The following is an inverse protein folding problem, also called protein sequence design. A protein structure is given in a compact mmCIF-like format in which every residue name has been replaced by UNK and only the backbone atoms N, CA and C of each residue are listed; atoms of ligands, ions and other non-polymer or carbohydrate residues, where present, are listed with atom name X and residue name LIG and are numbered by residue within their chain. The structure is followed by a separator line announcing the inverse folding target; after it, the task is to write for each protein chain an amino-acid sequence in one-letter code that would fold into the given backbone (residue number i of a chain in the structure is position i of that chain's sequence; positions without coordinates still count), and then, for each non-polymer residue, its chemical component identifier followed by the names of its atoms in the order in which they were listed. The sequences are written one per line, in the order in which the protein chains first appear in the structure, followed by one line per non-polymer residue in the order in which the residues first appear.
data_IF_789491157360
#
_entry.id   IF_789491157360
#
_cell.length_a   1.000
_cell.length_b   1.000
_cell.length_c   1.000
_cell.angle_alpha   90.00
_cell.angle_beta   90.00
_cell.angle_gamma   90.00
#
_symmetry.space_group_name_H-M   'P 1'
#
loop_
_entity.id
_entity.type
_entity.pdbx_description
1 polymer ?
#
# COMPACT_ATOMS: atom_id res chain seq x y z
N UNK A 1 16.29 29.86 -22.23
CA UNK A 1 16.55 28.36 -21.97
C UNK A 1 17.21 27.83 -23.47
N UNK A 2 17.65 26.87 -23.21
CA UNK A 2 18.90 25.95 -23.97
C UNK A 2 19.06 24.86 -24.51
N UNK A 3 19.67 24.45 -24.95
CA UNK A 3 19.93 22.78 -25.26
C UNK A 3 18.72 21.81 -24.72
N UNK A 4 17.65 21.70 -25.43
CA UNK A 4 16.65 21.06 -24.31
C UNK A 4 16.65 19.37 -24.85
N UNK A 5 16.40 18.38 -24.20
CA UNK A 5 16.47 17.10 -24.13
C UNK A 5 15.39 16.14 -23.99
N UNK A 6 14.44 15.84 -24.32
CA UNK A 6 13.20 15.38 -24.19
C UNK A 6 13.91 13.22 -23.62
N UNK A 7 13.54 13.49 -22.03
CA UNK A 7 13.04 11.90 -21.87
C UNK A 7 11.64 11.05 -22.19
N UNK A 8 12.14 9.50 -22.24
CA UNK A 8 11.08 8.74 -22.79
C UNK A 8 9.77 8.95 -22.37
N UNK A 9 10.08 9.41 -21.01
CA UNK A 9 9.30 9.04 -19.70
C UNK A 9 8.39 10.68 -19.90
N UNK A 10 8.92 11.43 -20.73
CA UNK A 10 8.21 13.26 -20.99
C UNK A 10 9.28 13.88 -20.27
N UNK A 11 10.15 13.92 -19.38
CA UNK A 11 10.53 15.09 -18.65
C UNK A 11 11.46 15.53 -19.71
N UNK A 12 11.38 16.85 -19.60
CA UNK A 12 12.68 17.77 -20.47
C UNK A 12 13.64 18.46 -19.74
N UNK A 13 14.82 18.28 -20.26
CA UNK A 13 15.78 18.71 -19.62
C UNK A 13 16.71 20.06 -20.21
N UNK A 14 16.64 20.88 -19.98
CA UNK A 14 17.11 22.11 -20.47
C UNK A 14 18.17 22.73 -19.55
N UNK A 15 18.93 24.22 -20.18
CA UNK A 15 19.86 24.66 -19.51
C UNK A 15 19.69 26.32 -19.40
N UNK A 16 19.48 26.66 -18.53
CA UNK A 16 18.64 28.26 -18.41
C UNK A 16 19.86 28.66 -16.88
N UNK A 17 19.79 30.23 -17.51
CA UNK A 17 20.15 30.90 -16.54
C UNK A 17 19.69 32.06 -16.18
N UNK A 18 18.22 31.83 -16.47
CA UNK A 18 16.77 32.74 -16.50
C UNK A 18 16.14 32.69 -15.02
N UNK A 19 16.62 31.21 -14.84
CA UNK A 19 15.67 30.55 -12.67
C UNK A 19 17.22 31.32 -12.23
N UNK A 20 16.73 30.83 -10.73
CA UNK A 20 17.30 30.78 -9.37
C UNK A 20 18.76 29.41 -9.65
N UNK A 21 20.08 29.55 -9.75
CA UNK A 21 20.86 28.34 -9.88
C UNK A 21 22.10 28.45 -9.01
N UNK A 22 23.17 27.84 -9.23
CA UNK A 22 24.24 27.67 -8.44
C UNK A 22 25.46 28.67 -9.43
N UNK A 23 25.27 29.00 -10.89
CA UNK A 23 26.38 28.98 -11.85
C UNK A 23 25.94 30.21 -13.13
N UNK A 24 26.51 30.26 -14.02
CA UNK A 24 25.91 30.90 -15.06
C UNK A 24 24.56 30.16 -15.58
N UNK A 25 24.91 29.19 -16.80
CA UNK A 25 23.75 28.33 -17.33
C UNK A 25 23.81 27.19 -15.98
N UNK A 26 22.58 26.48 -15.89
CA UNK A 26 22.55 25.66 -14.82
C UNK A 26 20.95 24.37 -15.68
N UNK A 27 21.61 23.62 -15.55
CA UNK A 27 20.66 22.20 -15.74
C UNK A 27 19.29 22.44 -15.24
N UNK A 28 18.10 22.83 -15.59
CA UNK A 28 16.67 22.38 -15.13
C UNK A 28 16.28 21.20 -15.64
N UNK A 29 15.14 20.69 -14.88
CA UNK A 29 13.81 19.60 -15.44
C UNK A 29 12.47 20.07 -15.42
N UNK A 30 12.16 19.69 -16.47
CA UNK A 30 10.78 19.95 -16.31
C UNK A 30 10.26 18.77 -16.65
N UNK A 31 9.03 18.78 -15.19
CA UNK A 31 8.26 17.26 -15.37
C UNK A 31 6.70 17.68 -15.19
N UNK A 32 6.50 16.43 -15.98
CA UNK A 32 4.97 16.26 -16.01
C UNK A 32 4.18 15.59 -14.54
N UNK A 33 3.57 16.68 -14.23
CA UNK A 33 2.98 16.18 -12.69
C UNK A 33 1.43 15.82 -13.12
N UNK A 34 0.93 15.24 -11.70
CA UNK A 34 -0.15 14.37 -11.81
C UNK A 34 -1.14 15.71 -12.04
N UNK A 35 -1.34 16.36 -12.18
CA UNK A 35 -1.95 17.96 -12.72
C UNK A 35 -1.48 18.34 -14.22
N UNK A 36 -1.18 17.50 -15.13
CA UNK A 36 -0.64 17.70 -16.26
C UNK A 36 -0.13 19.11 -16.32
N UNK A 37 0.63 19.68 -15.27
CA UNK A 37 1.28 20.97 -15.61
C UNK A 37 2.84 20.84 -15.23
N UNK A 38 3.50 21.46 -15.70
CA UNK A 38 5.12 20.89 -15.49
C UNK A 38 5.53 22.31 -14.41
N UNK A 39 6.18 21.66 -13.62
CA UNK A 39 6.93 21.59 -12.51
C UNK A 39 8.60 21.30 -12.64
N UNK A 40 9.07 22.82 -12.17
CA UNK A 40 10.70 22.88 -12.18
C UNK A 40 11.57 22.15 -11.42
N UNK A 41 12.28 21.88 -11.54
CA UNK A 41 13.29 21.04 -10.67
C UNK A 41 14.84 22.03 -11.35
N UNK A 42 15.39 21.58 -10.06
CA UNK A 42 16.85 22.33 -10.10
C UNK A 42 17.67 20.96 -9.62
N UNK A 43 18.57 20.60 -10.32
CA UNK A 43 19.06 19.24 -9.63
C UNK A 43 20.22 19.39 -8.57
N UNK A 44 20.15 20.34 -8.47
CA UNK A 44 22.07 20.92 -8.00
C UNK A 44 22.89 20.19 -8.15
N UNK A 45 23.97 20.37 -7.69
CA UNK A 45 25.29 19.40 -7.30
C UNK A 45 25.33 17.86 -7.24
N UNK A 46 25.66 17.52 -7.84
CA UNK A 46 27.04 17.28 -8.75
C UNK A 46 26.33 18.11 -9.96
N UNK A 47 25.78 18.05 -10.44
CA UNK A 47 24.79 18.05 -11.98
C UNK A 47 25.04 19.33 -12.54
N UNK A 48 24.74 20.40 -11.53
CA UNK A 48 25.00 21.94 -11.49
C UNK A 48 26.20 22.33 -10.67
N UNK A 49 26.77 23.05 -10.89
CA UNK A 49 28.22 23.59 -10.63
C UNK A 49 27.88 25.48 -10.29
N UNK A 50 28.97 26.00 -9.68
CA UNK A 50 29.45 27.31 -9.77
C UNK A 50 29.87 27.82 -11.63
N UNK A 51 30.25 26.66 -12.21
CA UNK A 51 30.09 27.19 -13.75
C UNK A 51 28.87 26.78 -14.58
N UNK A 52 29.05 27.43 -15.92
CA UNK A 52 28.41 26.73 -16.81
C UNK A 52 27.99 25.13 -16.90
N UNK A 53 26.98 25.11 -16.49
CA UNK A 53 26.35 23.30 -17.03
C UNK A 53 25.22 23.52 -17.99
N UNK A 54 25.71 22.55 -19.07
CA UNK A 54 24.19 22.82 -20.24
C UNK A 54 24.83 21.44 -21.38
N UNK A 55 23.98 21.25 -22.36
CA UNK A 55 23.99 20.35 -22.97
C UNK A 55 23.62 18.58 -22.23
N UNK A 56 22.78 19.07 -21.62
CA UNK A 56 22.50 17.22 -21.05
C UNK A 56 22.35 16.48 -21.97
N UNK A 57 22.96 15.63 -21.75
CA UNK A 57 22.44 13.84 -23.22
C UNK A 57 22.50 12.90 -22.27
N UNK A 58 21.55 12.13 -22.80
CA UNK A 58 21.42 11.06 -22.21
C UNK A 58 22.00 9.72 -23.32
N UNK A 59 22.01 8.27 -22.78
CA UNK A 59 22.49 7.63 -23.61
C UNK A 59 21.37 6.46 -23.76
N UNK A 60 20.08 6.32 -24.62
CA UNK A 60 19.15 6.14 -24.78
C UNK A 60 18.12 6.11 -23.75
N UNK A 61 17.25 5.61 -23.23
CA UNK A 61 16.26 5.40 -22.27
C UNK A 61 17.12 5.12 -20.93
N UNK A 62 18.18 4.87 -21.11
CA UNK A 62 19.27 4.89 -19.56
C UNK A 62 19.42 6.21 -18.66
N UNK A 63 19.50 5.92 -17.32
CA UNK A 63 20.26 7.44 -16.25
C UNK A 63 21.18 7.90 -15.91
N UNK A 64 22.00 7.76 -17.57
CA UNK A 64 23.20 7.95 -17.85
C UNK A 64 23.55 8.51 -18.77
N UNK A 65 24.67 9.97 -19.04
CA UNK A 65 24.80 10.83 -20.15
C UNK A 65 25.80 11.18 -19.98
N UNK A 66 25.86 12.48 -20.89
CA UNK A 66 27.38 13.58 -21.11
C UNK A 66 26.64 15.22 -20.46
N UNK A 67 27.25 15.79 -20.44
CA UNK A 67 26.90 17.19 -20.17
C UNK A 67 28.30 17.83 -20.39
N UNK A 68 28.00 19.44 -20.50
CA UNK A 68 28.98 20.05 -21.01
C UNK A 68 29.36 21.09 -19.86
N UNK A 69 30.64 21.03 -19.16
CA UNK A 69 30.64 22.42 -17.96
C UNK A 69 31.86 22.72 -18.38
N UNK A 70 32.51 24.19 -18.02
CA UNK A 70 33.28 25.14 -17.52
C UNK A 70 34.16 24.97 -15.79
N UNK A 71 33.37 23.44 -15.28
CA UNK A 71 33.73 23.80 -13.69
C UNK A 71 35.11 23.67 -13.85
N UNK A 72 35.69 24.38 -12.96
CA UNK A 72 36.57 24.03 -12.54
C UNK A 72 38.26 24.35 -13.35
N UNK A 73 37.96 24.92 -14.71
CA UNK A 73 38.99 25.60 -15.64
C UNK A 73 39.09 27.15 -15.35
N UNK A 74 40.30 27.31 -14.86
CA UNK A 74 40.70 28.88 -14.48
C UNK A 74 40.44 29.36 -15.58
N UNK A 75 40.70 28.92 -16.93
CA UNK A 75 40.30 29.46 -18.44
C UNK A 75 38.91 29.52 -18.74
N UNK A 76 38.14 29.09 -17.67
CA UNK A 76 37.08 28.76 -18.80
C UNK A 76 36.28 28.50 -19.94
N UNK A 77 36.93 27.08 -20.14
CA UNK A 77 37.11 26.39 -21.17
C UNK A 77 35.80 25.29 -20.70
N UNK A 78 35.11 24.88 -21.80
CA UNK A 78 33.97 24.09 -21.67
C UNK A 78 34.72 22.26 -21.90
N UNK A 79 34.47 21.83 -20.67
CA UNK A 79 34.61 20.02 -20.88
C UNK A 79 33.57 19.33 -21.26
N UNK A 80 33.47 17.84 -21.60
CA UNK A 80 32.50 16.90 -21.30
C UNK A 80 32.76 16.67 -19.99
N UNK A 81 31.80 16.38 -19.44
CA UNK A 81 31.81 15.33 -17.90
C UNK A 81 30.80 14.00 -18.21
N UNK A 82 30.47 13.01 -17.60
CA UNK A 82 29.92 11.65 -17.56
C UNK A 82 29.35 11.89 -16.31
N UNK A 83 27.90 11.54 -16.41
CA UNK A 83 27.14 11.42 -15.10
C UNK A 83 25.99 10.38 -15.30
N UNK A 84 25.91 9.86 -13.96
CA UNK A 84 24.88 8.92 -13.81
C UNK A 84 24.12 8.94 -13.12
N UNK A 85 22.63 8.93 -12.84
CA UNK A 85 21.35 9.60 -11.86
C UNK A 85 21.27 8.26 -11.24
N UNK A 86 21.17 7.68 -10.26
CA UNK A 86 20.93 6.87 -9.37
C UNK A 86 19.16 6.59 -10.10
N UNK A 87 19.05 5.18 -10.26
CA UNK A 87 17.75 4.93 -10.25
C UNK A 87 16.89 4.73 -9.05
N UNK A 88 15.89 5.18 -9.01
CA UNK A 88 15.08 5.61 -7.82
C UNK A 88 14.44 4.19 -8.25
N UNK A 89 14.21 3.17 -7.30
CA UNK A 89 14.01 1.90 -7.08
C UNK A 89 12.89 2.10 -6.23
N UNK A 90 11.40 1.87 -6.20
CA UNK A 90 10.56 1.66 -4.79
C UNK A 90 10.18 -0.05 -5.25
N UNK A 91 9.90 -0.38 -4.20
CA UNK A 91 10.11 -2.01 -4.03
C UNK A 91 8.54 -2.30 -2.84
N UNK A 92 7.65 -2.94 -3.29
CA UNK A 92 6.84 -3.33 -2.06
C UNK A 92 7.79 -4.96 -1.60
N UNK A 93 7.31 -5.47 -0.87
CA UNK A 93 7.69 -6.93 -0.18
C UNK A 93 6.22 -7.23 0.73
N UNK A 94 5.80 -8.69 0.84
CA UNK A 94 5.20 -9.25 1.91
C UNK A 94 4.98 -10.78 2.17
N UNK A 95 4.59 -10.98 2.97
CA UNK A 95 4.09 -12.38 3.26
C UNK A 95 2.73 -12.54 3.49
N UNK A 96 2.79 -13.99 2.92
CA UNK A 96 0.91 -14.59 2.82
C UNK A 96 1.14 -15.67 4.03
N UNK A 97 0.54 -15.69 5.13
CA UNK A 97 0.65 -17.01 6.10
C UNK A 97 -0.96 -17.04 6.66
N UNK A 98 -0.87 -18.16 7.28
CA UNK A 98 -1.93 -18.93 7.98
C UNK A 98 -1.77 -17.83 9.55
N UNK A 99 -3.04 -17.31 10.12
CA UNK A 99 -2.93 -16.60 11.55
C UNK A 99 -2.29 -17.43 12.21
N UNK A 100 -2.23 -18.48 12.14
CA UNK A 100 -1.19 -19.84 12.96
C UNK A 100 0.32 -19.62 12.68
N UNK A 101 0.74 -18.59 11.51
CA UNK A 101 1.69 -18.69 11.42
C UNK A 101 2.57 -19.47 10.31
N UNK A 102 1.71 -20.52 9.88
CA UNK A 102 2.19 -21.32 8.40
C UNK A 102 2.33 -20.34 6.97
N UNK A 103 3.34 -20.64 6.37
CA UNK A 103 3.47 -20.11 5.08
C UNK A 103 2.13 -20.50 4.10
N UNK A 104 1.81 -20.15 3.22
CA UNK A 104 0.83 -20.14 2.40
C UNK A 104 1.68 -20.31 0.78
N UNK A 105 2.29 -20.66 0.42
CA UNK A 105 3.07 -20.75 -0.96
C UNK A 105 1.96 -21.02 -2.24
N UNK A 106 0.60 -21.55 -1.69
CA UNK A 106 0.08 -21.66 -3.29
C UNK A 106 -1.34 -20.23 -3.14
N UNK A 107 -0.96 -19.09 -2.38
CA UNK A 107 -1.54 -17.93 -2.44
C UNK A 107 -1.31 -17.37 -3.59
N UNK A 108 -2.04 -15.91 -3.75
CA UNK A 108 -1.33 -14.93 -4.55
C UNK A 108 -2.34 -14.11 -4.42
N UNK A 109 -1.14 -13.03 -4.73
CA UNK A 109 -1.87 -11.51 -4.67
C UNK A 109 -1.69 -10.40 -5.79
N UNK A 110 -3.18 -9.99 -5.66
CA UNK A 110 -3.35 -8.97 -6.81
C UNK A 110 -3.48 -7.98 -6.26
N UNK A 111 -2.60 -7.21 -7.34
CA UNK A 111 -2.18 -5.27 -7.03
C UNK A 111 -2.80 -4.84 -7.99
N UNK A 112 -3.87 -3.44 -7.71
CA UNK A 112 -4.10 -2.81 -8.90
C UNK A 112 -4.08 -1.51 -8.21
N UNK A 113 -2.81 -0.45 -9.17
CA UNK A 113 -2.85 0.52 -8.50
C UNK A 113 -3.83 1.51 -9.43
N UNK A 114 -3.85 2.84 -8.63
CA UNK A 114 -4.60 4.46 -9.19
C UNK A 114 -4.24 4.57 -10.53
N UNK A 115 -2.97 4.15 -11.02
CA UNK A 115 -2.33 4.35 -12.64
C UNK A 115 -2.89 3.55 -13.60
N UNK A 116 -3.61 2.74 -12.65
CA UNK A 116 -4.56 1.72 -14.16
C UNK A 116 -3.41 -0.23 -14.15
N UNK A 117 -2.56 0.15 -13.31
CA UNK A 117 -1.64 -1.15 -12.65
C UNK A 117 -2.24 -1.77 -12.32
N UNK A 118 -2.32 -3.55 -12.99
CA UNK A 118 -3.25 -4.55 -12.49
C UNK A 118 -2.36 -6.09 -12.83
N UNK A 119 -1.88 -6.53 -11.52
CA UNK A 119 -0.89 -7.25 -11.32
C UNK A 119 -1.63 -8.33 -10.81
N UNK A 120 -1.06 -9.63 -11.01
CA UNK A 120 -1.33 -11.15 -10.28
C UNK A 120 0.01 -11.40 -9.72
N UNK A 121 0.28 -11.39 -8.97
CA UNK A 121 1.61 -12.20 -8.08
C UNK A 121 1.51 -13.46 -7.52
N UNK A 122 2.69 -14.29 -7.50
CA UNK A 122 2.58 -15.43 -6.94
C UNK A 122 3.55 -15.60 -5.77
N UNK A 123 3.35 -16.38 -4.94
CA UNK A 123 4.14 -16.22 -3.68
C UNK A 123 5.24 -17.01 -3.50
N UNK A 124 6.34 -17.30 -3.15
CA UNK A 124 7.45 -17.98 -3.22
C UNK A 124 7.14 -18.84 -1.83
N UNK A 125 8.17 -19.53 -1.80
CA UNK A 125 7.57 -21.48 -0.94
C UNK A 125 7.60 -20.61 0.84
N UNK A 126 8.33 -19.90 0.87
CA UNK A 126 7.90 -18.61 2.51
C UNK A 126 7.04 -18.03 2.02
N UNK A 127 5.79 -18.27 1.37
CA UNK A 127 5.13 -17.27 1.62
C UNK A 127 5.36 -15.58 0.85
N UNK A 128 6.37 -15.40 0.85
CA UNK A 128 6.73 -14.03 0.26
C UNK A 128 6.67 -13.60 -0.95
N UNK A 129 6.70 -12.31 -1.16
CA UNK A 129 6.48 -11.85 -2.50
C UNK A 129 7.33 -11.04 -2.40
N UNK A 130 8.27 -9.98 -3.80
CA UNK A 130 8.39 -8.84 -4.42
C UNK A 130 8.23 -8.02 -5.45
N UNK A 131 7.50 -7.11 -5.00
CA UNK A 131 7.61 -6.17 -6.94
C UNK A 131 7.79 -4.81 -6.84
N UNK A 132 8.59 -4.34 -7.59
CA UNK A 132 8.84 -2.98 -7.87
C UNK A 132 7.66 -2.00 -8.66
N UNK A 133 6.80 -0.86 -7.94
CA UNK A 133 6.34 -0.42 -7.56
C UNK A 133 6.78 1.08 -7.93
N UNK A 134 5.45 2.42 -8.96
CA UNK A 134 5.93 3.25 -9.47
C UNK A 134 5.48 4.30 -7.98
N UNK A 135 6.30 5.16 -8.10
CA UNK A 135 6.58 6.43 -6.83
C UNK A 135 5.29 7.33 -7.16
N UNK A 136 4.64 7.05 -6.39
CA UNK A 136 3.27 8.24 -5.82
C UNK A 136 1.88 7.60 -6.69
N UNK A 137 2.02 6.37 -7.07
CA UNK A 137 0.96 5.69 -7.17
C UNK A 137 0.62 5.01 -6.07
N UNK A 138 -0.36 4.71 -5.24
CA UNK A 138 -1.44 4.42 -4.42
C UNK A 138 -1.59 2.71 -5.30
N UNK A 139 -1.66 1.75 -4.08
CA UNK A 139 -2.41 0.37 -4.82
C UNK A 139 -3.38 -0.13 -3.71
N UNK A 140 -4.20 -0.73 -3.92
CA UNK A 140 -4.68 -1.93 -3.27
C UNK A 140 -4.03 -3.49 -3.62
N UNK A 141 -4.30 -4.30 -2.80
CA UNK A 141 -3.29 -5.49 -2.38
C UNK A 141 -4.42 -6.71 -1.72
N UNK A 142 -4.64 -7.44 -2.48
CA UNK A 142 -5.45 -8.28 -1.89
C UNK A 142 -4.63 -10.11 -1.67
N UNK A 143 -4.59 -10.40 -0.89
CA UNK A 143 -4.22 -11.69 -0.51
C UNK A 143 -5.08 -13.21 -0.90
N UNK A 144 -5.01 -13.57 -1.38
CA UNK A 144 -5.96 -15.14 -1.92
C UNK A 144 -5.46 -16.21 -1.53
N UNK A 145 -5.79 -17.59 -0.89
CA UNK A 145 -5.47 -18.65 -1.18
C UNK A 145 -7.10 -19.23 -0.81
N UNK A 146 -7.20 -20.51 -1.34
CA UNK A 146 -8.32 -21.76 -1.37
C UNK A 146 -8.19 -22.27 -0.05
N UNK A 147 -9.38 -21.85 0.39
CA UNK A 147 -9.91 -22.41 1.98
C UNK A 147 -9.61 -21.10 2.88
N UNK A 148 -9.20 -20.29 2.81
CA UNK A 148 -9.21 -19.06 3.75
C UNK A 148 -9.79 -18.12 3.15
N UNK A 149 -9.83 -17.25 3.79
CA UNK A 149 -10.49 -15.56 3.97
C UNK A 149 -9.71 -14.88 3.15
N UNK A 150 -9.96 -13.73 2.29
CA UNK A 150 -8.81 -13.04 1.63
C UNK A 150 -8.56 -12.13 2.69
N UNK A 151 -7.68 -11.24 2.31
CA UNK A 151 -7.24 -10.41 3.54
C UNK A 151 -6.63 -8.92 2.03
N UNK A 152 -7.20 -7.83 2.58
CA UNK A 152 -7.14 -6.82 1.61
C UNK A 152 -6.08 -5.67 2.46
N UNK A 153 -4.98 -5.28 2.01
CA UNK A 153 -3.87 -3.91 2.48
C UNK A 153 -4.31 -2.66 1.23
N UNK A 154 -3.84 -1.48 1.65
CA UNK A 154 -3.78 -0.38 0.81
C UNK A 154 -2.35 0.03 1.47
N UNK A 155 -1.43 0.54 0.08
CA UNK A 155 -0.67 0.54 0.14
C UNK A 155 -0.44 2.23 -0.60
N UNK A 156 -0.36 2.93 0.25
CA UNK A 156 -0.11 4.74 -0.08
C UNK A 156 1.91 4.97 -0.67
N UNK A 157 2.20 5.23 -1.50
CA UNK A 157 3.19 5.50 -2.32
C UNK A 157 3.62 6.92 -2.38
N UNK A 158 5.00 6.98 -1.74
CA UNK A 158 5.58 8.50 -1.35
C UNK A 158 5.90 9.38 -3.14
N UNK A 159 5.61 10.52 -3.27
CA UNK A 159 6.25 10.37 -4.52
C UNK A 159 7.79 11.13 -4.40
N UNK A 160 8.19 10.25 -3.65
CA UNK A 160 10.01 10.45 -3.09
C UNK A 160 10.93 10.43 -4.30
N UNK A 161 11.90 11.58 -4.10
CA UNK A 161 12.62 11.05 -5.37
C UNK A 161 14.20 9.82 -4.76
N UNK A 162 13.68 9.29 -3.85
CA UNK A 162 14.48 8.10 -2.88
C UNK A 162 13.78 6.81 -3.10
N UNK A 163 14.87 5.82 -3.18
CA UNK A 163 14.68 4.37 -2.87
C UNK A 163 13.61 3.86 -1.87
N UNK A 164 12.79 3.38 -1.87
CA UNK A 164 12.34 3.12 -0.84
C UNK A 164 11.71 1.67 -0.47
N UNK A 165 11.63 0.90 0.35
CA UNK A 165 11.66 -0.19 0.47
C UNK A 165 9.61 -0.24 1.14
N UNK A 166 8.81 -1.02 0.97
CA UNK A 166 7.18 -1.67 1.66
C UNK A 166 7.25 -2.66 2.25
N UNK A 167 6.75 -2.94 3.08
CA UNK A 167 6.60 -4.13 3.97
C UNK A 167 5.07 -4.19 4.12
N UNK A 168 4.61 -5.40 3.84
CA UNK A 168 2.96 -5.58 4.03
C UNK A 168 2.79 -7.17 4.35
N UNK A 169 2.13 -7.34 5.57
CA UNK A 169 1.33 -8.48 6.36
C UNK A 169 -0.21 -9.18 5.89
N UNK A 170 0.23 -10.24 4.93
CA UNK A 170 -1.72 -10.67 4.66
C UNK A 170 -1.54 -12.00 5.66
N UNK A 171 -2.06 -11.80 6.78
CA UNK A 171 -2.54 -13.07 7.43
C UNK A 171 -3.90 -13.82 7.43
N UNK A 172 -4.08 -14.85 6.69
CA UNK A 172 -5.22 -15.43 6.35
C UNK A 172 -5.83 -16.16 7.36
N UNK A 173 -6.97 -16.33 7.58
CA UNK A 173 -7.84 -16.85 8.37
C UNK A 173 -8.88 -18.45 7.64
N UNK A 174 -8.24 -19.40 7.93
CA UNK A 174 -8.94 -20.73 7.60
C UNK A 174 -10.51 -20.28 7.71
N UNK A 175 -11.21 -20.58 6.74
CA UNK A 175 -12.62 -20.99 6.41
C UNK A 175 -13.15 -22.31 7.11
N UNK A 176 -11.74 -23.20 7.36
CA UNK A 176 -12.12 -24.55 8.79
C UNK A 176 -12.38 -24.67 9.81
N UNK A 177 -11.77 -23.06 10.36
CA UNK A 177 -11.72 -23.67 11.97
C UNK A 177 -12.43 -22.24 12.38
N UNK A 178 -13.26 -22.15 13.26
CA UNK A 178 -14.04 -20.85 14.10
C UNK A 178 -12.99 -20.13 14.64
N UNK A 179 -12.97 -18.93 14.08
CA UNK A 179 -12.53 -17.36 14.64
C UNK A 179 -13.00 -17.44 15.70
N UNK A 180 -11.73 -16.96 16.88
CA UNK A 180 -12.90 -16.40 17.93
C UNK A 180 -12.57 -14.98 17.97
N UNK A 181 -13.04 -14.32 17.96
CA UNK A 181 -13.37 -12.87 17.88
C UNK A 181 -13.10 -12.51 19.44
N UNK A 182 -12.38 -11.56 19.80
CA UNK A 182 -12.08 -11.32 21.31
C UNK A 182 -12.54 -9.85 21.36
N UNK A 183 -12.16 -9.75 22.70
CA UNK A 183 -12.50 -7.93 23.17
C UNK A 183 -14.22 -7.58 23.05
N UNK A 184 -14.73 -9.08 22.42
CA UNK A 184 -16.55 -8.34 22.52
C UNK A 184 -17.21 -8.79 23.81
N UNK A 185 -16.97 -7.52 24.50
CA UNK A 185 -17.67 -7.30 26.11
C UNK A 185 -19.10 -6.79 25.86
N UNK A 186 -19.56 -7.73 27.07
CA UNK A 186 -21.04 -7.65 27.50
C UNK A 186 -21.18 -6.06 29.03
N UNK A 187 -22.13 -5.80 29.79
CA UNK A 187 -22.39 -5.57 30.76
C UNK A 187 -22.68 -6.68 31.68
N UNK A 188 -22.64 -7.01 33.00
CA UNK A 188 -22.99 -8.03 33.59
C UNK A 188 -24.14 -8.17 33.17
N UNK A 189 -25.01 -9.55 32.71
CA UNK A 189 -26.32 -9.49 32.71
C UNK A 189 -26.94 -9.17 31.98
N UNK A 190 -26.03 -8.59 30.61
CA UNK A 190 -26.89 -7.62 29.58
C UNK A 190 -26.21 -8.44 28.38
N UNK A 191 -27.21 -7.90 27.32
CA UNK A 191 -27.09 -8.35 25.72
C UNK A 191 -26.49 -7.09 25.01
N UNK A 192 -26.22 -5.78 25.75
CA UNK A 192 -26.12 -4.53 25.11
C UNK A 192 -24.80 -4.51 25.03
N UNK A 193 -24.40 -4.32 23.60
CA UNK A 193 -22.43 -3.90 23.26
C UNK A 193 -21.82 -2.85 24.03
N UNK A 194 -21.11 -3.06 24.50
CA UNK A 194 -20.11 -2.14 25.13
C UNK A 194 -19.24 -1.66 24.50
N UNK A 195 -18.91 0.17 24.30
CA UNK A 195 -18.15 1.00 23.58
C UNK A 195 -16.99 0.02 23.39
N UNK A 196 -16.33 -0.49 23.92
CA UNK A 196 -14.89 -0.79 23.66
C UNK A 196 -15.42 -2.20 22.84
N UNK A 197 -15.63 -2.91 22.56
CA UNK A 197 -16.50 -4.24 21.83
C UNK A 197 -16.34 -3.42 20.36
N UNK A 198 -16.74 -2.26 19.87
CA UNK A 198 -16.34 -1.57 18.98
C UNK A 198 -15.57 -1.57 17.63
N UNK A 199 -14.44 -1.65 17.92
CA UNK A 199 -12.88 -1.35 17.44
C UNK A 199 -13.12 -3.26 16.67
N UNK A 200 -13.12 -4.40 17.57
CA UNK A 200 -13.61 -5.45 17.36
C UNK A 200 -14.44 -5.81 16.13
N UNK A 201 -15.57 -5.49 16.54
CA UNK A 201 -16.40 -5.34 15.49
C UNK A 201 -16.28 -4.59 13.75
N UNK A 202 -15.81 -3.20 13.90
CA UNK A 202 -15.31 -2.61 13.06
C UNK A 202 -14.41 -3.75 12.11
N UNK A 203 -13.37 -4.55 12.60
CA UNK A 203 -12.23 -5.60 11.85
C UNK A 203 -13.17 -6.18 11.64
N UNK A 204 -14.43 -6.91 11.87
CA UNK A 204 -14.92 -7.71 11.60
C UNK A 204 -15.84 -7.26 9.97
N UNK A 205 -16.49 -6.11 10.51
CA UNK A 205 -16.67 -5.55 8.98
C UNK A 205 -16.33 -5.48 7.98
N UNK A 206 -14.62 -4.95 8.28
CA UNK A 206 -13.91 -5.05 7.06
C UNK A 206 -13.61 -6.27 6.66
N UNK A 207 -13.56 -7.41 7.90
CA UNK A 207 -13.49 -9.23 6.85
C UNK A 207 -14.46 -9.16 6.00
N UNK A 208 -15.82 -8.70 6.60
CA UNK A 208 -16.57 -9.30 5.91
C UNK A 208 -17.01 -8.64 4.31
N UNK A 209 -16.46 -7.17 4.32
CA UNK A 209 -16.52 -6.68 3.21
C UNK A 209 -15.46 -7.11 1.91
N UNK A 210 -14.40 -7.33 2.56
CA UNK A 210 -13.09 -8.21 2.03
C UNK A 210 -13.48 -9.47 1.17
N UNK A 211 -14.49 -10.29 1.79
CA UNK A 211 -14.80 -11.28 1.64
C UNK A 211 -16.43 -11.59 1.27
N UNK A 212 -17.09 -10.64 -0.11
CA UNK A 212 -18.55 -10.18 -0.20
C UNK A 212 -19.31 -11.67 -0.20
N UNK A 213 -18.75 -12.88 -0.65
CA UNK A 213 -19.35 -14.56 -0.66
C UNK A 213 -19.61 -14.93 0.34
N UNK A 214 -18.62 -14.62 1.65
CA UNK A 214 -19.19 -15.84 2.94
C UNK A 214 -19.97 -15.36 3.71
N UNK A 215 -20.44 -16.54 4.00
CA UNK A 215 -21.76 -16.35 5.25
C UNK A 215 -20.97 -16.94 6.82
N UNK A 216 -21.52 -16.60 7.66
CA UNK A 216 -20.80 -17.19 8.94
C UNK A 216 -21.74 -16.85 9.88
N UNK A 217 -21.62 -18.15 10.69
CA UNK A 217 -22.32 -18.50 11.97
C UNK A 217 -21.45 -17.06 12.89
N UNK A 218 -22.23 -16.60 13.34
CA UNK A 218 -22.36 -15.39 14.80
C UNK A 218 -22.63 -16.38 16.25
N UNK A 219 -21.22 -17.68 16.69
CA UNK A 219 -21.41 -18.16 17.81
C UNK A 219 -21.27 -17.09 19.15
N UNK A 220 -22.48 -17.29 20.13
CA UNK A 220 -22.18 -16.72 21.56
C UNK A 220 -22.46 -17.79 22.61
N UNK A 221 -21.75 -17.89 23.58
CA UNK A 221 -21.57 -18.44 24.73
C UNK A 221 -21.66 -17.38 26.15
N UNK A 222 -22.11 -18.17 27.27
CA UNK A 222 -22.32 -17.84 28.41
C UNK A 222 -21.29 -18.47 29.25
N UNK A 223 -20.80 -18.20 30.86
CA UNK A 223 -20.38 -18.42 31.38
C UNK A 223 -21.31 -19.78 32.00
N UNK A 224 -20.59 -20.49 32.98
CA UNK A 224 -21.23 -21.35 33.97
C UNK A 224 -22.43 -21.34 34.82
N UNK A 225 -22.27 -19.51 35.44
CA UNK A 225 -23.41 -19.44 36.04
C UNK A 225 -24.52 -18.87 35.67
N UNK A 226 -25.87 -19.60 36.58
CA UNK A 226 -27.32 -19.68 35.92
C UNK A 226 -27.60 -20.70 35.32
N UNK A 227 -28.91 -20.73 35.30
CA UNK A 227 -29.78 -21.60 34.55
C UNK A 227 -29.90 -21.53 33.25
N UNK A 228 -29.62 -23.38 32.89
CA UNK A 228 -29.12 -23.43 31.26
C UNK A 228 -29.74 -22.82 30.20
N UNK A 229 -31.44 -22.47 30.44
CA UNK A 229 -32.33 -21.77 29.69
C UNK A 229 -31.89 -20.02 29.49
N UNK A 230 -31.80 -20.01 30.58
CA UNK A 230 -31.28 -18.57 30.86
C UNK A 230 -30.00 -18.27 29.70
N UNK A 231 -29.14 -19.04 30.10
CA UNK A 231 -27.84 -18.45 29.57
C UNK A 231 -28.36 -18.76 28.38
N UNK A 232 -28.81 -19.75 27.41
CA UNK A 232 -29.06 -19.94 26.21
C UNK A 232 -30.03 -18.36 25.51
N UNK A 233 -30.62 -18.30 26.34
CA UNK A 233 -31.74 -17.16 25.60
C UNK A 233 -30.65 -15.93 25.70
N UNK A 234 -30.01 -15.38 26.88
CA UNK A 234 -28.81 -14.38 26.76
C UNK A 234 -27.37 -14.95 26.12
N UNK A 235 -27.32 -15.75 25.28
CA UNK A 235 -26.08 -15.75 24.55
C UNK A 235 -26.68 -15.78 23.16
N UNK A 236 -27.66 -16.11 22.91
CA UNK A 236 -29.12 -15.52 21.74
C UNK A 236 -28.80 -14.13 21.58
N UNK A 237 -29.76 -13.18 22.81
CA UNK A 237 -29.50 -11.97 22.68
C UNK A 237 -28.65 -11.47 22.39
N UNK A 238 -27.23 -11.93 22.84
CA UNK A 238 -25.76 -11.51 22.36
C UNK A 238 -25.33 -11.41 20.69
N UNK A 239 -25.63 -12.75 20.19
CA UNK A 239 -25.55 -12.88 18.72
C UNK A 239 -26.68 -12.17 18.06
N UNK A 240 -27.67 -11.55 18.45
CA UNK A 240 -28.52 -10.84 17.72
C UNK A 240 -28.16 -9.63 17.83
N UNK A 241 -27.67 -9.09 18.63
CA UNK A 241 -26.94 -7.36 18.93
C UNK A 241 -25.97 -7.18 17.81
N UNK A 242 -25.11 -8.57 17.75
CA UNK A 242 -23.60 -8.25 16.93
C UNK A 242 -24.29 -8.43 15.62
N UNK A 243 -25.02 -9.12 15.16
CA UNK A 243 -25.85 -8.96 13.90
C UNK A 243 -26.29 -7.79 13.59
N UNK A 244 -27.10 -7.46 14.54
CA UNK A 244 -27.74 -5.96 13.73
C UNK A 244 -26.32 -4.78 14.36
N UNK A 245 -25.70 -4.63 14.82
CA UNK A 245 -24.43 -3.92 14.60
C UNK A 245 -24.07 -4.09 13.20
N UNK A 246 -23.30 -5.22 12.79
CA UNK A 246 -22.94 -5.70 11.06
C UNK A 246 -23.54 -5.13 10.30
N UNK A 247 -25.23 -5.35 10.35
CA UNK A 247 -26.15 -5.20 9.49
C UNK A 247 -26.26 -3.23 9.26
N UNK A 248 -26.36 -2.91 10.57
CA UNK A 248 -26.39 -1.25 10.61
C UNK A 248 -24.82 -0.73 10.30
N UNK A 249 -23.85 -1.41 9.67
CA UNK A 249 -22.55 -1.21 9.21
C UNK A 249 -22.57 -2.18 7.46
N UNK A 250 -23.70 -2.28 7.43
CA UNK A 250 -23.88 -2.29 6.25
C UNK A 250 -23.61 -3.91 5.23
N UNK A 251 -23.33 -4.75 6.39
CA UNK A 251 -23.56 -6.00 6.12
C UNK A 251 -24.55 -6.87 5.95
N UNK A 252 -25.03 -7.65 4.28
CA UNK A 252 -26.23 -8.18 4.07
C UNK A 252 -26.77 -9.38 5.51
N UNK A 253 -27.95 -8.70 5.75
CA UNK A 253 -28.44 -9.96 6.75
C UNK A 253 -28.22 -11.22 6.38
N UNK A 254 -28.57 -12.14 5.57
CA UNK A 254 -28.29 -13.13 4.64
C UNK A 254 -27.45 -13.65 4.69
N UNK A 255 -26.63 -13.20 4.92
CA UNK A 255 -25.17 -13.45 5.30
C UNK A 255 -24.56 -13.80 6.73
N UNK A 256 -25.46 -13.39 7.67
CA UNK A 256 -25.03 -13.70 9.11
C UNK A 256 -26.31 -14.38 9.95
N UNK A 257 -25.72 -15.38 10.42
CA UNK A 257 -26.88 -16.53 11.65
C UNK A 257 -26.01 -16.36 12.83
N UNK A 258 -27.08 -15.70 13.69
CA UNK A 258 -26.80 -15.73 14.92
C UNK A 258 -27.33 -17.00 16.26
N UNK A 259 -26.59 -17.72 16.67
CA UNK A 259 -26.91 -18.60 17.40
C UNK A 259 -25.98 -18.09 18.96
N UNK A 260 -26.88 -18.76 19.68
CA UNK A 260 -26.88 -18.70 21.23
C UNK A 260 -26.67 -20.07 21.49
N UNK A 261 -25.66 -20.48 22.22
CA UNK A 261 -24.99 -21.56 22.79
C UNK A 261 -25.07 -21.94 24.28
N UNK A 262 -25.47 -20.57 25.10
CA UNK A 262 -25.67 -21.06 26.48
C UNK A 262 -23.98 -21.08 27.16
N UNK A 263 -23.96 -22.34 27.66
CA UNK A 263 -23.24 -22.45 28.76
C UNK A 263 -22.16 -23.62 27.92
#
# INVERSE_FOLDING_TARGET
EEFPTFRPNGDLYFSSNGHGGLGGLDIFIAKVGKDHKFHLEHPGYPLNSQGDDFGCTFEGPHNRGFFSSNRGDARGWDHIYSFELPEIVQTVKGWVYEMEGYELPAAQVYMVGDDGTNLKLSVKGDGSFEQVIKPGVDYIMLASCKGYLNHKEELKVDSVSESKEYTLQFPLASIRVPVMIDNIFYDFDKATLRPESKKALDELVKLLNDNPNVTIELSAHCDYKGPAEYNKKLSQERANNVVAYLTEHGIAKDRLTPVGYGK
#
